data_IF_526395825505
#
_entry.id   IF_526395825505
#
_cell.length_a   1.000
_cell.length_b   1.000
_cell.length_c   1.000
_cell.angle_alpha   90.00
_cell.angle_beta   90.00
_cell.angle_gamma   90.00
#
_symmetry.space_group_name_H-M   'P 1'
#
loop_
_entity.id
_entity.type
_entity.pdbx_description
1 polymer ?
#
# COMPACT_ATOMS: atom_id res chain seq x y z
N UNK A 1 42.75 -23.68 19.52
CA UNK A 1 40.60 -24.50 19.20
C UNK A 1 41.38 -25.75 18.70
N UNK A 2 40.45 -27.12 19.05
CA UNK A 2 40.74 -28.13 18.68
C UNK A 2 39.54 -27.76 16.91
N UNK A 3 40.08 -28.22 15.78
CA UNK A 3 39.34 -27.69 14.77
C UNK A 3 39.75 -26.99 13.92
N UNK A 4 40.51 -26.02 14.49
CA UNK A 4 40.52 -24.61 13.74
C UNK A 4 40.46 -23.81 12.62
N UNK A 5 40.85 -24.68 12.03
CA UNK A 5 41.24 -24.43 10.13
C UNK A 5 40.29 -25.20 9.52
N UNK A 6 39.35 -26.16 10.34
CA UNK A 6 38.15 -26.71 9.59
C UNK A 6 37.20 -26.16 10.10
N UNK A 7 37.16 -25.31 11.29
CA UNK A 7 35.95 -24.04 11.64
C UNK A 7 36.00 -23.67 10.63
N UNK A 8 37.01 -22.72 9.53
CA UNK A 8 37.39 -21.62 9.03
C UNK A 8 36.24 -21.97 7.51
N UNK A 9 37.24 -23.43 7.43
CA UNK A 9 36.61 -24.01 5.67
C UNK A 9 35.13 -24.16 5.53
N UNK A 10 34.78 -24.82 7.21
CA UNK A 10 33.04 -24.99 7.23
C UNK A 10 32.52 -23.69 6.81
N UNK A 11 32.41 -22.30 7.71
CA UNK A 11 32.00 -21.28 7.32
C UNK A 11 32.31 -20.64 6.45
N UNK A 12 33.46 -20.99 5.76
CA UNK A 12 33.62 -20.00 4.31
C UNK A 12 32.25 -20.76 3.17
N UNK A 13 32.08 -22.32 3.29
CA UNK A 13 31.19 -22.86 2.45
C UNK A 13 29.87 -22.72 2.88
N UNK A 14 29.20 -22.27 4.04
CA UNK A 14 27.93 -22.43 4.42
C UNK A 14 27.55 -21.28 5.40
N UNK A 15 26.56 -20.13 5.41
CA UNK A 15 26.75 -19.18 6.13
C UNK A 15 25.73 -19.66 7.70
N UNK A 16 26.81 -19.58 8.37
CA UNK A 16 26.42 -20.77 9.42
C UNK A 16 26.82 -19.81 11.18
N UNK A 17 26.48 -19.50 12.15
CA UNK A 17 26.66 -19.12 13.48
C UNK A 17 28.08 -20.15 13.95
N UNK A 18 28.82 -18.89 14.64
CA UNK A 18 30.43 -19.66 15.04
C UNK A 18 29.83 -20.49 16.34
N UNK A 19 28.73 -20.56 16.81
CA UNK A 19 28.78 -21.59 18.32
C UNK A 19 28.16 -23.04 17.43
N UNK A 20 26.79 -22.73 16.24
CA UNK A 20 26.58 -23.91 15.64
C UNK A 20 27.10 -24.45 15.35
N UNK A 21 28.55 -23.88 14.44
CA UNK A 21 29.61 -24.63 13.34
C UNK A 21 30.50 -25.17 14.14
N UNK A 22 30.40 -24.68 15.49
CA UNK A 22 31.35 -25.36 16.49
C UNK A 22 30.70 -26.98 17.46
N UNK A 23 29.88 -26.70 17.26
CA UNK A 23 29.03 -27.97 17.78
C UNK A 23 28.83 -29.35 16.96
N UNK A 24 28.47 -28.56 15.56
CA UNK A 24 27.94 -29.58 13.75
C UNK A 24 29.60 -29.99 13.58
N UNK A 25 30.58 -29.43 13.91
CA UNK A 25 31.99 -29.67 13.92
C UNK A 25 32.66 -31.00 14.59
N UNK A 26 32.20 -30.41 16.24
CA UNK A 26 32.39 -31.58 16.88
C UNK A 26 31.82 -32.72 17.00
N UNK A 27 30.72 -32.64 16.82
CA UNK A 27 29.49 -34.02 16.17
C UNK A 27 29.92 -34.80 15.14
N UNK A 28 30.68 -34.35 14.21
CA UNK A 28 31.33 -34.89 13.31
C UNK A 28 32.81 -34.93 13.01
N UNK A 29 33.40 -34.80 14.31
CA UNK A 29 35.21 -35.43 14.72
C UNK A 29 35.87 -34.55 13.67
N UNK A 30 35.42 -33.28 13.68
CA UNK A 30 36.00 -32.26 12.49
C UNK A 30 36.18 -32.57 10.83
N UNK A 31 35.18 -33.50 10.55
CA UNK A 31 35.11 -33.79 9.43
C UNK A 31 33.78 -32.61 8.49
N UNK A 32 34.21 -31.70 7.62
CA UNK A 32 34.31 -30.48 6.82
C UNK A 32 33.07 -31.10 6.29
N UNK A 33 33.45 -32.07 5.50
CA UNK A 33 32.08 -32.25 4.59
C UNK A 33 31.31 -32.68 5.12
N UNK A 34 30.89 -33.83 5.92
CA UNK A 34 29.71 -34.10 7.11
C UNK A 34 29.24 -33.25 7.66
N UNK A 35 30.24 -32.07 8.35
CA UNK A 35 29.33 -31.28 8.96
C UNK A 35 28.34 -30.02 8.05
N UNK A 36 29.01 -29.96 6.61
CA UNK A 36 28.23 -29.12 5.67
C UNK A 36 27.03 -29.91 5.42
N UNK A 37 27.01 -30.59 5.14
CA UNK A 37 26.01 -31.75 4.79
C UNK A 37 24.64 -31.81 5.72
N UNK A 38 25.24 -32.05 7.39
CA UNK A 38 24.14 -32.13 8.73
C UNK A 38 23.45 -30.84 8.23
N UNK A 39 24.16 -29.69 8.38
CA UNK A 39 23.85 -28.25 8.69
C UNK A 39 22.78 -28.01 7.71
N UNK A 40 23.05 -28.75 6.37
CA UNK A 40 22.08 -28.38 4.99
C UNK A 40 20.64 -29.08 6.06
N UNK A 41 21.13 -30.14 5.89
CA UNK A 41 20.08 -31.29 6.10
C UNK A 41 19.10 -30.42 7.63
N UNK A 42 20.69 -29.47 8.62
CA UNK A 42 19.32 -28.68 9.76
C UNK A 42 18.46 -27.66 9.44
N UNK A 43 19.00 -26.78 8.02
CA UNK A 43 18.17 -25.97 7.94
C UNK A 43 17.12 -26.35 6.83
N UNK A 44 16.88 -27.37 5.83
CA UNK A 44 15.82 -27.69 5.56
C UNK A 44 14.54 -27.85 6.82
N UNK A 45 15.24 -28.65 7.65
CA UNK A 45 14.28 -29.35 8.61
C UNK A 45 13.70 -27.90 9.51
N UNK A 46 14.45 -27.19 9.51
CA UNK A 46 14.08 -25.70 10.33
C UNK A 46 13.22 -25.27 9.27
N UNK A 47 13.19 -24.95 7.78
CA UNK A 47 11.90 -24.19 7.14
C UNK A 47 11.03 -25.13 6.97
N UNK A 48 11.20 -26.86 6.70
CA UNK A 48 9.81 -27.56 6.63
C UNK A 48 9.07 -27.19 8.41
N UNK A 49 9.85 -27.57 9.65
CA UNK A 49 8.96 -27.36 10.48
C UNK A 49 8.40 -25.98 10.78
N UNK A 50 9.27 -24.56 10.81
CA UNK A 50 9.05 -23.72 10.89
C UNK A 50 8.32 -22.80 10.21
N UNK A 51 8.78 -23.04 9.12
CA UNK A 51 7.57 -22.32 8.26
C UNK A 51 7.19 -22.43 7.15
N UNK A 52 6.89 -24.62 7.61
CA UNK A 52 6.14 -24.98 6.88
C UNK A 52 5.68 -25.41 5.62
N UNK A 53 6.55 -25.43 4.87
CA UNK A 53 6.90 -25.97 3.61
C UNK A 53 7.26 -27.27 2.88
N UNK A 54 7.04 -27.75 1.99
CA UNK A 54 7.23 -28.85 1.36
C UNK A 54 9.23 -29.21 1.55
N UNK A 55 9.52 -30.55 1.88
CA UNK A 55 11.05 -31.16 1.73
C UNK A 55 11.93 -30.36 -0.02
N UNK A 56 11.08 -30.54 -1.03
CA UNK A 56 11.01 -29.87 -2.40
C UNK A 56 11.54 -28.43 -2.54
N UNK A 57 10.85 -27.47 -2.28
CA UNK A 57 10.58 -26.32 -1.84
C UNK A 57 11.52 -25.93 -0.79
N UNK A 58 12.00 -26.47 0.55
CA UNK A 58 12.69 -26.12 1.28
C UNK A 58 14.60 -25.95 0.40
N UNK A 59 14.40 -27.34 -0.04
CA UNK A 59 15.80 -26.95 -0.94
C UNK A 59 16.23 -26.66 -2.14
N UNK A 60 15.23 -26.15 -2.86
CA UNK A 60 15.16 -25.01 -4.15
C UNK A 60 15.27 -23.61 -3.61
N UNK A 61 14.70 -23.32 -2.33
CA UNK A 61 14.85 -22.22 -1.94
C UNK A 61 16.46 -21.78 -1.15
N UNK A 62 16.88 -22.63 -0.50
CA UNK A 62 18.38 -22.84 0.35
C UNK A 62 19.06 -22.59 -0.78
N UNK A 63 19.15 -23.70 -2.25
CA UNK A 63 20.03 -23.62 -3.05
C UNK A 63 20.15 -21.98 -3.69
N UNK A 64 18.90 -21.47 -4.20
CA UNK A 64 18.75 -20.10 -4.18
C UNK A 64 19.48 -18.96 -3.52
N UNK A 65 19.44 -19.07 -1.99
CA UNK A 65 19.66 -18.33 -1.26
C UNK A 65 21.43 -18.62 -0.46
N UNK A 66 21.95 -19.33 -1.51
CA UNK A 66 23.51 -20.03 -1.10
C UNK A 66 23.31 -20.53 0.69
N UNK A 67 22.39 -21.25 0.85
CA UNK A 67 21.94 -22.06 2.50
C UNK A 67 21.83 -20.69 3.21
N UNK A 68 21.78 -19.30 3.05
CA UNK A 68 21.50 -18.25 4.03
C UNK A 68 19.81 -18.69 4.54
N UNK A 69 19.97 -19.40 5.34
CA UNK A 69 18.71 -19.51 6.36
C UNK A 69 17.89 -18.29 6.40
N UNK A 70 18.02 -17.40 7.22
CA UNK A 70 17.71 -15.77 7.23
C UNK A 70 16.57 -15.71 6.11
N UNK A 71 17.95 -15.47 4.66
CA UNK A 71 17.22 -15.17 3.83
C UNK A 71 16.00 -16.10 3.17
N UNK A 72 15.69 -17.12 3.40
CA UNK A 72 15.26 -18.11 2.89
C UNK A 72 13.88 -18.48 3.88
N UNK A 73 13.84 -17.94 4.61
CA UNK A 73 12.96 -17.97 5.80
C UNK A 73 12.19 -16.54 5.22
N UNK A 74 12.77 -15.56 4.70
CA UNK A 74 12.14 -14.31 4.58
C UNK A 74 11.83 -14.82 3.06
N UNK A 75 12.47 -15.06 2.09
CA UNK A 75 11.70 -15.59 0.63
C UNK A 75 10.19 -16.59 1.02
N UNK A 76 10.06 -17.40 1.78
CA UNK A 76 8.76 -18.55 1.83
C UNK A 76 7.81 -17.32 2.38
N UNK A 77 8.38 -16.96 3.85
CA UNK A 77 7.48 -15.59 3.99
C UNK A 77 6.51 -14.49 3.27
N UNK A 78 7.72 -13.66 2.59
CA UNK A 78 6.76 -13.08 1.26
C UNK A 78 6.44 -13.42 0.11
N UNK A 79 6.53 -14.79 0.09
CA UNK A 79 5.90 -15.70 -0.92
C UNK A 79 4.35 -16.22 -0.75
N UNK A 80 4.06 -15.78 0.65
CA UNK A 80 2.83 -15.96 1.08
C UNK A 80 1.93 -14.42 1.57
N UNK A 81 2.47 -13.56 1.21
CA UNK A 81 2.05 -12.28 1.64
C UNK A 81 1.42 -11.23 0.21
N UNK A 82 0.10 -11.25 0.44
CA UNK A 82 -0.46 -10.68 -0.85
C UNK A 82 0.56 -9.43 -1.28
N UNK A 83 0.37 -9.07 -2.92
CA UNK A 83 0.87 -7.53 -2.81
C UNK A 83 0.66 -6.68 -2.31
N UNK A 84 -0.22 -6.35 -1.21
CA UNK A 84 -0.82 -5.02 -0.18
C UNK A 84 0.45 -5.24 0.94
N UNK A 85 0.33 -6.70 1.37
CA UNK A 85 1.16 -7.00 2.48
C UNK A 85 2.40 -6.75 1.91
N UNK A 86 3.11 -6.53 1.20
CA UNK A 86 4.20 -6.56 0.85
C UNK A 86 4.82 -4.86 0.23
N UNK A 87 3.63 -4.27 -0.06
CA UNK A 87 3.51 -3.03 -0.22
C UNK A 87 3.87 -2.22 1.02
N UNK A 88 2.92 -2.46 2.19
CA UNK A 88 2.76 -2.12 3.66
C UNK A 88 4.08 -2.52 4.40
N UNK A 89 4.84 -3.32 3.91
CA UNK A 89 6.00 -3.79 4.64
C UNK A 89 7.51 -2.61 4.21
N UNK A 90 7.29 -2.65 3.04
CA UNK A 90 8.42 -2.12 2.18
C UNK A 90 8.64 -0.49 2.14
N UNK A 91 7.41 -0.03 2.10
CA UNK A 91 7.49 1.48 1.80
C UNK A 91 7.18 2.53 2.74
N UNK A 92 8.06 3.89 3.18
CA UNK A 92 8.48 4.27 4.58
C UNK A 92 6.85 4.86 4.40
N UNK A 93 6.30 5.69 3.71
CA UNK A 93 5.26 7.05 4.04
C UNK A 93 4.20 6.56 3.46
N UNK A 94 2.53 6.88 3.88
CA UNK A 94 1.20 6.33 3.81
C UNK A 94 1.01 6.44 2.53
N UNK A 95 1.73 7.72 1.93
CA UNK A 95 1.52 8.29 0.46
C UNK A 95 1.70 7.35 -0.25
N UNK A 96 3.59 7.19 0.21
CA UNK A 96 4.16 5.94 -1.08
C UNK A 96 3.51 4.45 -0.78
N UNK A 97 2.99 4.05 0.17
CA UNK A 97 1.64 2.89 0.06
C UNK A 97 0.11 2.99 -0.71
N UNK A 98 -0.49 4.52 -0.62
CA UNK A 98 -1.10 4.48 -1.54
C UNK A 98 -1.16 4.36 -2.74
N UNK A 99 -0.10 4.98 -3.24
CA UNK A 99 0.20 4.46 -4.67
C UNK A 99 0.81 3.75 -4.97
N UNK A 100 1.25 2.75 -4.66
CA UNK A 100 1.67 1.53 -4.77
C UNK A 100 0.71 0.49 -4.48
N UNK A 101 -0.35 0.59 -3.39
CA UNK A 101 -1.40 -0.30 -3.63
C UNK A 101 -2.71 0.20 -4.97
N UNK A 102 -2.63 1.11 -5.66
CA UNK A 102 -3.47 1.88 -6.56
C UNK A 102 -2.78 1.38 -7.56
N UNK A 103 -1.85 1.39 -7.88
CA UNK A 103 -0.75 0.63 -8.80
C UNK A 103 -0.88 -1.05 -9.18
N UNK A 104 -0.99 -1.77 -7.70
CA UNK A 104 -1.15 -3.02 -7.75
C UNK A 104 -2.69 -3.60 -8.00
N UNK A 105 -3.59 -2.70 -8.01
CA UNK A 105 -5.00 -2.94 -8.36
C UNK A 105 -5.46 -3.15 -9.98
N UNK A 106 -4.20 -1.82 -10.42
CA UNK A 106 -4.26 -1.53 -11.68
C UNK A 106 -3.92 -2.88 -12.58
N UNK A 107 -3.03 -3.36 -11.66
CA UNK A 107 -1.91 -4.40 -12.61
C UNK A 107 -2.54 -5.70 -12.39
N UNK A 108 -3.31 -5.88 -11.22
CA UNK A 108 -4.33 -7.25 -10.90
C UNK A 108 -5.44 -7.10 -12.31
N UNK A 109 -5.96 -6.45 -12.54
CA UNK A 109 -6.52 -6.17 -13.66
C UNK A 109 -6.30 -5.85 -15.01
N UNK A 110 -5.50 -5.87 -15.47
CA UNK A 110 -4.36 -5.37 -16.58
C UNK A 110 -5.00 -4.05 -17.10
N UNK A 111 -5.21 -3.26 -16.19
CA UNK A 111 -5.84 -2.02 -16.90
C UNK A 111 -5.12 -0.57 -16.73
N UNK A 112 -5.45 0.06 -18.02
CA UNK A 112 -4.28 1.09 -17.72
C UNK A 112 -5.19 2.37 -16.76
N UNK A 113 -4.48 3.21 -16.31
CA UNK A 113 -5.51 4.60 -15.69
C UNK A 113 -5.91 5.18 -16.54
N UNK A 114 -6.13 4.99 -17.83
CA UNK A 114 -6.80 6.15 -19.16
C UNK A 114 -7.73 5.22 -19.04
N UNK A 115 -7.99 3.89 -19.39
CA UNK A 115 -9.04 2.68 -19.10
C UNK A 115 -9.98 3.04 -17.72
N UNK A 116 -9.68 3.34 -16.69
CA UNK A 116 -10.78 3.96 -15.75
C UNK A 116 -10.73 5.07 -14.77
N UNK A 117 -10.42 6.06 -15.82
CA UNK A 117 -10.36 7.29 -15.09
C UNK A 117 -11.87 7.29 -13.64
N UNK A 118 -12.03 8.19 -13.40
CA UNK A 118 -13.22 9.06 -11.94
C UNK A 118 -14.42 8.71 -13.43
N UNK A 119 -14.54 8.88 -14.61
CA UNK A 119 -15.98 8.88 -15.03
C UNK A 119 -15.74 7.77 -16.22
N UNK A 120 -14.78 6.73 -16.17
CA UNK A 120 -15.04 5.55 -17.08
C UNK A 120 -15.98 4.58 -16.43
N UNK A 121 -17.09 4.25 -16.88
CA UNK A 121 -18.18 3.17 -16.68
C UNK A 121 -17.97 1.68 -16.69
N UNK A 122 -16.33 1.28 -16.91
CA UNK A 122 -15.94 -0.18 -16.83
C UNK A 122 -15.08 -0.57 -15.35
N UNK A 123 -16.04 0.20 -14.11
CA UNK A 123 -15.87 0.38 -12.50
C UNK A 123 -16.43 -1.09 -12.25
N UNK A 124 -17.15 -2.31 -12.87
CA UNK A 124 -17.35 -3.25 -13.03
C UNK A 124 -16.04 -4.34 -12.79
N UNK A 125 -15.23 -4.60 -12.96
CA UNK A 125 -14.26 -5.52 -12.57
C UNK A 125 -13.50 -5.44 -11.28
N UNK A 126 -13.59 -4.22 -10.58
CA UNK A 126 -13.01 -4.03 -8.98
C UNK A 126 -14.08 -4.62 -8.46
N UNK A 127 -13.43 -4.85 -6.93
CA UNK A 127 -14.67 -4.88 -5.70
C UNK A 127 -14.60 -3.84 -5.25
N UNK A 128 -15.89 -3.92 -4.44
CA UNK A 128 -16.17 -2.22 -3.83
C UNK A 128 -15.05 -1.73 -2.83
N UNK A 129 -14.25 -2.55 -1.79
CA UNK A 129 -13.52 -1.81 -1.36
C UNK A 129 -12.17 -0.93 -2.45
N UNK A 130 -11.92 -1.56 -3.64
CA UNK A 130 -11.02 -1.04 -4.20
C UNK A 130 -11.81 0.17 -4.97
N UNK A 131 -13.01 0.19 -5.55
CA UNK A 131 -13.72 1.27 -6.21
C UNK A 131 -13.49 2.19 -5.30
N UNK A 132 -14.05 2.14 -4.18
CA UNK A 132 -14.09 2.91 -3.08
C UNK A 132 -12.65 4.35 -2.56
N UNK A 133 -11.74 3.17 -2.68
CA UNK A 133 -9.84 3.38 -2.81
C UNK A 133 -9.92 4.25 -3.72
N UNK A 134 -10.25 3.34 -5.07
CA UNK A 134 -10.08 4.71 -6.67
C UNK A 134 -10.41 5.47 -6.38
N UNK A 135 -12.05 5.51 -6.53
CA UNK A 135 -12.25 7.00 -6.23
C UNK A 135 -11.96 7.96 -5.23
N UNK A 136 -11.45 7.56 -4.45
CA UNK A 136 -10.95 8.54 -3.17
C UNK A 136 -9.38 9.19 -3.59
N UNK A 137 -8.21 8.20 -3.63
CA UNK A 137 -6.97 8.50 -4.16
C UNK A 137 -7.35 8.99 -6.08
N UNK A 138 -7.60 8.67 -7.14
CA UNK A 138 -8.25 9.50 -8.09
C UNK A 138 -8.63 11.14 -7.41
N UNK A 139 -9.72 11.54 -6.57
CA UNK A 139 -10.22 12.77 -6.23
C UNK A 139 -9.29 13.78 -5.42
N UNK A 140 -8.21 12.86 -4.92
CA UNK A 140 -7.20 13.28 -3.99
C UNK A 140 -5.58 13.96 -5.42
N UNK A 141 -5.60 12.60 -6.71
CA UNK A 141 -4.86 13.49 -7.41
C UNK A 141 -5.17 14.22 -7.88
N UNK A 142 -6.39 14.60 -8.40
CA UNK A 142 -7.39 15.57 -9.41
C UNK A 142 -7.00 17.01 -8.50
N UNK A 143 -7.35 16.80 -7.07
CA UNK A 143 -7.34 18.15 -6.31
C UNK A 143 -5.40 18.48 -6.27
N UNK A 144 -4.67 17.15 -6.54
CA UNK A 144 -3.07 17.94 -6.27
C UNK A 144 -2.85 18.88 -7.78
N UNK A 145 -3.62 17.95 -8.69
CA UNK A 145 -3.47 18.51 -9.89
C UNK A 145 -4.18 20.26 -10.35
N UNK A 146 -5.33 20.39 -10.12
CA UNK A 146 -6.57 21.32 -10.51
C UNK A 146 -6.66 22.25 -9.27
N UNK A 147 -6.63 21.98 -8.03
CA UNK A 147 -6.34 21.88 -6.86
C UNK A 147 -7.61 21.97 -6.17
N UNK A 148 -8.34 22.16 -5.02
CA UNK A 148 -9.37 22.15 -3.99
C UNK A 148 -10.64 22.76 -4.63
N UNK A 149 -10.27 24.10 -5.36
CA UNK A 149 -11.78 24.33 -5.74
C UNK A 149 -12.02 23.69 -6.94
N UNK A 150 -11.42 23.13 -7.65
CA UNK A 150 -11.80 22.60 -8.81
C UNK A 150 -12.28 20.78 -8.12
N UNK A 151 -11.20 20.91 -7.48
CA UNK A 151 -11.62 19.15 -7.12
C UNK A 151 -13.15 19.07 -5.99
N UNK A 152 -13.85 20.05 -5.88
CA UNK A 152 -14.99 19.98 -5.25
C UNK A 152 -16.46 19.70 -6.25
N UNK A 153 -16.23 20.25 -7.66
CA UNK A 153 -16.72 19.99 -9.06
C UNK A 153 -17.02 18.73 -9.36
N UNK A 154 -16.15 17.51 -9.28
CA UNK A 154 -16.16 16.04 -9.67
C UNK A 154 -17.46 15.67 -8.67
N UNK A 155 -17.79 15.26 -9.98
CA UNK A 155 -19.36 14.43 -10.03
C UNK A 155 -19.18 13.12 -8.68
N UNK A 156 -17.95 12.80 -8.50
CA UNK A 156 -17.74 11.91 -7.79
C UNK A 156 -17.47 12.78 -6.14
N UNK A 157 -17.57 13.85 -5.56
CA UNK A 157 -17.11 14.23 -4.87
C UNK A 157 -18.20 13.82 -3.52
N UNK A 158 -19.71 13.43 -3.65
CA UNK A 158 -20.33 12.94 -2.73
C UNK A 158 -19.90 12.02 -2.32
N UNK A 159 -19.86 11.10 -3.05
CA UNK A 159 -19.68 9.71 -2.47
C UNK A 159 -17.99 9.65 -1.79
N UNK A 160 -17.03 10.70 -2.61
CA UNK A 160 -15.78 10.96 -1.60
C UNK A 160 -16.27 11.14 -0.69
N UNK A 161 -17.03 12.17 0.44
CA UNK A 161 -17.29 12.71 1.48
C UNK A 161 -18.01 11.37 2.04
N UNK A 162 -18.53 10.64 1.58
CA UNK A 162 -19.55 9.20 2.23
C UNK A 162 -18.30 8.28 2.88
N UNK A 163 -17.22 8.08 1.90
CA UNK A 163 -16.19 7.51 2.22
C UNK A 163 -15.46 7.42 3.31
N UNK A 164 -15.00 9.34 3.39
CA UNK A 164 -14.07 9.58 4.53
C UNK A 164 -14.84 9.60 5.39
N UNK A 165 -16.01 9.71 5.48
CA UNK A 165 -17.36 9.97 6.98
C UNK A 165 -17.26 8.40 7.05
N UNK A 166 -17.85 6.97 6.11
CA UNK A 166 -18.43 5.64 6.40
C UNK A 166 -17.04 4.89 7.05
N UNK A 167 -16.42 5.50 5.94
CA UNK A 167 -15.36 4.21 6.03
C UNK A 167 -14.22 4.59 5.98
N UNK A 168 -13.62 5.70 5.88
CA UNK A 168 -12.34 5.99 6.84
C UNK A 168 -12.33 6.44 8.20
N UNK A 169 -13.55 6.43 8.43
CA UNK A 169 -13.41 6.84 10.36
C UNK A 169 -13.66 8.51 10.48
N UNK A 170 -13.22 9.13 9.36
CA UNK A 170 -13.22 10.66 9.22
C UNK A 170 -13.77 11.57 9.41
N UNK A 171 -14.86 11.55 10.13
CA UNK A 171 -16.33 12.05 10.35
C UNK A 171 -16.44 13.67 10.51
N UNK A 172 -15.29 13.98 11.03
CA UNK A 172 -15.62 15.60 11.11
C UNK A 172 -14.53 16.31 9.74
N UNK A 173 -13.71 15.52 9.04
CA UNK A 173 -13.43 16.00 8.15
C UNK A 173 -14.39 15.85 6.88
N UNK A 174 -15.07 14.97 7.01
CA UNK A 174 -16.31 14.52 5.86
C UNK A 174 -17.44 15.58 6.28
N UNK A 175 -17.23 15.96 7.30
CA UNK A 175 -18.34 16.81 7.70
C UNK A 175 -18.01 18.46 6.95
N UNK A 176 -16.61 18.88 7.00
CA UNK A 176 -16.30 20.36 6.77
C UNK A 176 -16.30 20.02 5.06
N UNK A 177 -16.51 18.83 4.69
CA UNK A 177 -16.59 18.76 3.09
C UNK A 177 -17.88 18.83 2.67
N UNK A 178 -18.78 18.38 3.65
CA UNK A 178 -19.99 18.67 3.02
C UNK A 178 -20.89 19.73 3.38
N UNK A 179 -19.97 20.73 4.28
CA UNK A 179 -19.86 22.22 4.17
C UNK A 179 -19.93 23.35 2.89
N UNK A 180 -18.34 22.85 2.47
CA UNK A 180 -17.98 23.07 1.40
C UNK A 180 -18.76 22.82 0.18
N UNK A 181 -19.71 21.36 -0.04
CA UNK A 181 -20.23 21.17 -1.21
C UNK A 181 -21.58 21.47 -1.14
N UNK A 182 -22.13 22.38 0.47
CA UNK A 182 -23.62 23.10 0.43
C UNK A 182 -23.02 24.40 0.31
N UNK A 183 -21.90 25.07 0.37
CA UNK A 183 -21.96 26.40 -0.05
C UNK A 183 -21.43 26.33 -1.43
N UNK A 184 -20.48 25.56 -2.20
CA UNK A 184 -21.09 25.65 -3.69
C UNK A 184 -22.13 24.95 -4.31
N UNK A 185 -23.53 24.56 -3.77
CA UNK A 185 -24.42 24.31 -4.42
C UNK A 185 -25.61 25.86 -3.86
N UNK A 186 -25.13 26.26 -2.86
CA UNK A 186 -25.72 27.76 -2.52
C UNK A 186 -25.34 28.53 -3.30
N UNK A 187 -23.94 28.93 -3.88
CA UNK A 187 -23.31 29.90 -4.97
C UNK A 187 -23.61 29.19 -6.36
N UNK A 188 -23.83 27.98 -6.54
CA UNK A 188 -24.56 27.64 -7.88
C UNK A 188 -26.16 28.04 -8.22
N UNK A 189 -26.45 28.25 -7.15
CA UNK A 189 -28.16 28.59 -7.25
C UNK A 189 -28.45 29.95 -7.37
N UNK A 190 -27.33 30.32 -6.86
CA UNK A 190 -27.18 32.11 -6.85
C UNK A 190 -27.22 32.32 -8.71
N UNK A 191 -26.44 31.56 -9.32
CA UNK A 191 -26.32 32.54 -10.34
C UNK A 191 -26.73 31.70 -11.73
N UNK A 192 -28.18 31.26 -10.99
CA UNK A 192 -29.31 30.29 -11.99
C UNK A 192 -29.00 30.11 -13.59
N UNK A 193 -28.84 28.82 -13.60
CA UNK A 193 -28.46 28.61 -15.14
C UNK A 193 -29.37 28.75 -15.93
N UNK A 194 -30.58 29.59 -15.70
CA UNK A 194 -31.31 29.78 -16.98
C UNK A 194 -30.82 30.91 -18.27
N UNK A 195 -29.52 31.18 -17.79
CA UNK A 195 -28.81 32.22 -19.15
C UNK A 195 -28.04 31.53 -20.17
N UNK A 196 -27.50 31.44 -21.07
CA UNK A 196 -26.61 30.81 -22.02
C UNK A 196 -25.79 32.17 -22.02
N UNK A 197 -24.52 31.81 -21.41
CA UNK A 197 -23.46 32.65 -21.70
C UNK A 197 -22.19 32.22 -20.78
N UNK A 198 -20.98 31.71 -21.83
CA UNK A 198 -19.91 31.46 -21.26
C UNK A 198 -19.00 31.88 -20.55
N UNK A 199 -19.63 33.43 -19.28
CA UNK A 199 -18.90 33.64 -18.23
C UNK A 199 -19.34 33.36 -17.17
N UNK A 200 -20.96 32.97 -17.17
CA UNK A 200 -21.09 32.42 -15.46
C UNK A 200 -20.41 31.23 -14.90
N UNK A 201 -19.68 30.53 -15.28
CA UNK A 201 -18.45 29.58 -14.82
C UNK A 201 -17.68 30.08 -14.24
N UNK A 202 -16.98 31.33 -15.05
CA UNK A 202 -15.96 32.19 -14.16
C UNK A 202 -16.35 32.56 -13.16
N UNK A 203 -17.47 33.73 -13.01
CA UNK A 203 -18.31 34.30 -12.00
C UNK A 203 -18.06 33.40 -10.80
N UNK A 204 -19.00 32.22 -10.86
CA UNK A 204 -19.12 31.44 -9.42
C UNK A 204 -18.20 30.86 -9.07
N UNK A 205 -17.15 30.34 -9.73
CA UNK A 205 -15.65 29.40 -9.50
C UNK A 205 -14.70 30.92 -8.68
N UNK A 206 -14.85 32.46 -9.11
CA UNK A 206 -14.01 33.39 -8.79
C UNK A 206 -14.86 33.67 -7.10
N UNK A 207 -16.08 33.49 -7.38
CA UNK A 207 -16.73 33.87 -5.99
C UNK A 207 -16.48 32.98 -5.26
N UNK A 208 -16.50 31.82 -5.44
CA UNK A 208 -15.84 30.32 -4.37
C UNK A 208 -14.31 30.20 -3.97
N UNK A 209 -13.60 30.51 -4.44
CA UNK A 209 -12.23 31.23 -4.95
C UNK A 209 -11.89 32.31 -3.82
N UNK A 210 -12.54 33.65 -4.08
CA UNK A 210 -12.14 35.21 -4.10
C UNK A 210 -12.76 35.24 -2.29
N UNK A 211 -14.02 34.54 -2.25
CA UNK A 211 -14.94 34.99 -1.18
C UNK A 211 -15.70 34.30 -0.25
N UNK A 212 -15.14 32.92 -0.42
CA UNK A 212 -15.94 31.77 -0.03
C UNK A 212 -14.82 31.56 1.12
N UNK A 213 -14.98 32.29 2.68
CA UNK A 213 -14.50 31.85 3.84
C UNK A 213 -14.51 30.06 3.87
N UNK A 214 -16.15 29.37 3.56
CA UNK A 214 -15.96 28.42 3.99
C UNK A 214 -15.04 27.19 3.35
N UNK A 215 -15.05 27.73 2.05
CA UNK A 215 -14.37 26.60 1.04
C UNK A 215 -12.28 27.04 1.60
N UNK A 216 -12.02 28.07 1.41
CA UNK A 216 -10.72 28.32 2.03
C UNK A 216 -10.49 27.51 3.84
N UNK A 217 -11.50 27.83 4.04
CA UNK A 217 -11.73 27.05 6.01
C UNK A 217 -11.36 25.39 5.62
N UNK A 218 -11.88 25.10 4.28
CA UNK A 218 -12.02 23.70 4.00
C UNK A 218 -10.69 23.00 3.71
N UNK A 219 -10.23 23.66 2.43
CA UNK A 219 -9.28 23.69 1.82
C UNK A 219 -7.72 23.50 2.81
N UNK A 220 -7.49 24.65 3.74
CA UNK A 220 -6.68 24.85 4.87
C UNK A 220 -6.85 23.56 5.80
N UNK A 221 -7.98 22.86 6.16
CA UNK A 221 -7.95 21.60 6.98
C UNK A 221 -7.58 20.69 6.19
N UNK A 222 -8.14 20.18 5.06
CA UNK A 222 -7.41 19.63 4.35
C UNK A 222 -5.74 19.48 4.08
N UNK A 223 -5.03 20.46 3.46
CA UNK A 223 -3.68 20.64 3.46
C UNK A 223 -2.80 19.73 4.88
N UNK A 224 -3.37 20.66 5.69
CA UNK A 224 -2.99 20.23 7.58
C UNK A 224 -3.52 19.07 7.87
N UNK A 225 -4.40 18.35 6.92
CA UNK A 225 -4.54 17.01 7.72
C UNK A 225 -4.13 15.70 5.93
N UNK A 226 -3.06 16.10 4.95
CA UNK A 226 -3.15 15.34 4.03
C UNK A 226 -2.45 13.91 4.52
N UNK A 227 -1.65 14.15 5.69
CA UNK A 227 -0.65 12.40 6.37
C UNK A 227 -1.46 11.69 7.15
N UNK A 228 -3.48 12.94 8.04
CA UNK A 228 -4.17 12.16 8.20
C UNK A 228 -5.06 11.37 7.11
N UNK A 229 -5.30 11.81 5.99
CA UNK A 229 -5.94 11.40 5.12
C UNK A 229 -4.83 9.95 4.76
N UNK A 230 -3.96 9.88 4.28
CA UNK A 230 -3.47 8.65 3.55
C UNK A 230 -3.12 7.94 5.04
N UNK A 231 -2.85 8.46 6.20
CA UNK A 231 -2.95 7.24 7.54
C UNK A 231 -4.53 6.77 7.31
N UNK A 232 -5.34 7.31 7.56
CA UNK A 232 -6.86 6.58 7.53
C UNK A 232 -7.27 5.64 6.62
N UNK A 233 -6.85 6.20 5.33
CA UNK A 233 -6.73 5.12 3.65
C UNK A 233 -6.01 3.78 4.20
N UNK A 234 -4.52 4.00 5.11
CA UNK A 234 -3.90 3.06 5.02
C UNK A 234 -4.40 2.16 6.42
N UNK A 235 -5.13 2.95 7.19
CA UNK A 235 -5.59 1.81 8.29
C UNK A 235 -6.91 0.92 7.94
N UNK A 236 -7.56 1.38 6.94
CA UNK A 236 -8.47 1.17 6.68
C UNK A 236 -8.27 -0.25 5.38
N UNK A 237 -7.25 0.15 4.47
CA UNK A 237 -7.01 -1.26 3.87
C UNK A 237 -5.78 -2.38 4.92
N UNK A 238 -5.55 -2.09 5.67
CA UNK A 238 -4.92 -3.10 6.53
C UNK A 238 -6.05 -3.77 6.73
N UNK A 239 -7.37 -3.04 7.58
CA UNK A 239 -8.46 -3.88 8.35
C UNK A 239 -9.27 -4.70 7.12
N UNK A 240 -8.75 -4.60 6.27
CA UNK A 240 -9.22 -5.16 4.89
C UNK A 240 -8.46 -5.38 4.31
N UNK A 241 -7.55 -6.41 4.19
CA UNK A 241 -6.71 -6.58 3.14
C UNK A 241 -6.71 -7.47 2.24
N UNK A 242 -7.31 -8.23 3.19
CA UNK A 242 -7.53 -9.93 2.08
C UNK A 242 -8.94 -9.13 0.75
N UNK A 243 -8.82 -7.77 0.26
CA UNK A 243 -9.81 -7.14 -0.11
C UNK A 243 -9.31 -6.24 -1.23
N UNK A 244 -7.88 -6.37 -1.18
CA UNK A 244 -6.83 -5.51 -2.41
C UNK A 244 -5.69 -6.61 -2.47
N UNK A 245 -5.38 -6.42 -3.84
CA UNK A 245 -4.07 -7.22 -4.15
C UNK A 245 -3.14 -7.95 -3.10
#
# INVERSE_FOLDING_TARGET
>A
MEFSKQLKLFRDSIPIGIQQAIKILKQNNGDVNKSIEQAKNEYQNQLICEVKVDSKMAEEILFEVNYNLIEAKKRIIESRLSTTEIILSKNSSNEQKAIQIYRAIFNKYSVTHEECEIDSHDKTKFNTFEKDFIMVYDWLGYEDYEGFSDAIHQDCFEDVIKIFGLKYGMTEFAKNLENANDTKNQIIKKYDFNIKKGNIHYLYRKELEENSIIIKASQFLFDERLDKIYESIITYIKQHINKFP
#
